data_IF_345095219861
#
_entry.id   IF_345095219861
#
_cell.length_a   1.000
_cell.length_b   1.000
_cell.length_c   1.000
_cell.angle_alpha   90.00
_cell.angle_beta   90.00
_cell.angle_gamma   90.00
#
_symmetry.space_group_name_H-M   'P 1'
#
loop_
_entity.id
_entity.type
_entity.pdbx_description
1 polymer ?
#
# COMPACT_ATOMS: atom_id res chain seq x y z
N UNK A 1 -48.00 17.68 61.28
CA UNK A 1 -47.22 18.74 61.49
C UNK A 1 -45.98 17.87 61.51
N UNK A 2 -45.30 16.34 62.46
CA UNK A 2 -44.56 16.01 62.49
C UNK A 2 -44.07 14.99 61.25
N UNK A 3 -45.36 14.58 60.91
CA UNK A 3 -45.23 12.80 59.82
C UNK A 3 -44.79 14.09 58.28
N UNK A 4 -45.11 15.56 58.21
CA UNK A 4 -45.43 16.13 57.42
C UNK A 4 -43.66 16.18 56.95
N UNK A 5 -43.07 16.55 58.27
CA UNK A 5 -42.01 17.24 58.29
C UNK A 5 -40.76 16.18 57.75
N UNK A 6 -41.37 15.21 58.41
CA UNK A 6 -40.02 13.82 57.85
C UNK A 6 -40.76 13.23 56.54
N UNK A 7 -41.80 13.59 55.46
CA UNK A 7 -42.45 13.26 54.46
C UNK A 7 -41.36 14.10 53.56
N UNK A 8 -41.58 15.78 54.05
CA UNK A 8 -40.34 16.52 53.25
C UNK A 8 -39.03 16.59 53.17
N UNK A 9 -38.68 15.86 54.68
CA UNK A 9 -37.04 15.58 54.99
C UNK A 9 -36.81 14.24 53.93
N UNK A 10 -37.85 13.52 53.58
CA UNK A 10 -37.34 12.26 52.80
C UNK A 10 -37.30 12.74 51.53
N UNK A 11 -38.30 13.28 50.57
CA UNK A 11 -38.12 13.77 49.32
C UNK A 11 -37.20 15.09 49.07
N UNK A 12 -36.99 15.46 49.93
CA UNK A 12 -35.43 16.21 49.90
C UNK A 12 -34.30 15.62 49.85
N UNK A 13 -33.92 14.10 50.75
CA UNK A 13 -32.82 13.38 50.47
C UNK A 13 -33.22 12.81 49.06
N UNK A 14 -33.83 12.37 48.57
CA UNK A 14 -34.27 11.84 47.60
C UNK A 14 -33.75 12.63 45.80
N UNK A 15 -34.13 13.96 46.06
CA UNK A 15 -33.93 14.76 45.21
C UNK A 15 -32.31 15.12 45.31
N UNK A 16 -31.64 15.20 46.21
CA UNK A 16 -30.39 15.76 46.64
C UNK A 16 -29.64 14.30 46.13
N UNK A 17 -30.05 13.38 46.49
CA UNK A 17 -29.19 11.88 45.78
C UNK A 17 -29.51 11.50 44.18
N UNK A 18 -30.87 12.05 44.26
CA UNK A 18 -30.55 12.05 41.81
C UNK A 18 -29.93 13.50 41.69
N UNK A 19 -29.83 14.58 42.33
CA UNK A 19 -28.72 15.68 41.88
C UNK A 19 -27.58 14.98 42.13
N UNK A 20 -27.12 14.05 43.23
CA UNK A 20 -25.89 13.91 43.28
C UNK A 20 -25.27 12.48 42.15
N UNK A 21 -26.43 12.06 41.65
CA UNK A 21 -26.02 10.50 40.67
C UNK A 21 -26.01 11.41 39.30
N UNK A 22 -26.96 12.22 38.77
CA UNK A 22 -26.96 13.03 38.14
C UNK A 22 -25.58 14.00 37.34
N UNK A 23 -24.95 14.05 38.69
CA UNK A 23 -22.98 14.82 38.68
C UNK A 23 -22.51 14.48 38.32
N UNK A 24 -22.45 12.82 39.16
CA UNK A 24 -21.26 11.48 38.56
C UNK A 24 -21.58 11.31 37.53
N UNK A 25 -22.42 11.03 36.51
CA UNK A 25 -22.57 10.90 35.69
C UNK A 25 -22.24 11.76 34.45
N UNK A 26 -22.76 13.39 34.54
CA UNK A 26 -22.22 13.98 33.94
C UNK A 26 -20.39 13.85 34.12
N UNK A 27 -19.64 13.65 35.35
CA UNK A 27 -18.27 14.06 35.33
C UNK A 27 -17.74 12.67 34.07
N UNK A 28 -18.25 11.44 34.92
CA UNK A 28 -17.74 10.11 33.94
C UNK A 28 -17.71 10.45 32.09
N UNK A 29 -19.19 10.96 32.30
CA UNK A 29 -19.28 11.33 30.63
C UNK A 29 -17.91 12.20 30.21
N UNK A 30 -17.69 13.29 30.90
CA UNK A 30 -16.85 14.35 30.56
C UNK A 30 -15.53 13.82 30.61
N UNK A 31 -14.75 12.70 31.17
CA UNK A 31 -13.88 11.85 31.41
C UNK A 31 -14.11 11.55 30.11
N UNK A 32 -14.90 10.30 29.87
CA UNK A 32 -15.23 9.43 28.54
C UNK A 32 -14.68 10.31 27.20
N UNK A 33 -15.86 11.68 27.03
CA UNK A 33 -15.28 12.48 25.85
C UNK A 33 -13.73 12.96 26.20
N UNK A 34 -13.54 13.44 26.74
CA UNK A 34 -12.04 13.91 26.96
C UNK A 34 -10.76 12.55 26.71
N UNK A 35 -10.94 11.35 26.90
CA UNK A 35 -10.15 10.02 26.32
C UNK A 35 -10.42 10.29 24.84
N UNK A 36 -11.76 10.24 24.38
CA UNK A 36 -11.57 10.01 23.25
C UNK A 36 -11.37 11.16 22.11
N UNK A 37 -11.51 12.66 22.62
CA UNK A 37 -10.66 13.37 21.83
C UNK A 37 -9.52 13.34 22.00
N UNK A 38 -8.63 13.47 22.78
CA UNK A 38 -7.48 12.91 22.88
C UNK A 38 -6.81 11.73 22.67
N UNK A 39 -7.41 10.41 22.03
CA UNK A 39 -7.24 9.21 20.86
C UNK A 39 -7.90 9.96 19.64
N UNK A 40 -8.28 10.65 19.23
CA UNK A 40 -8.99 11.57 17.99
C UNK A 40 -7.64 12.34 17.52
N UNK A 41 -7.04 12.68 18.60
CA UNK A 41 -5.83 13.93 18.04
C UNK A 41 -4.80 13.38 17.55
N UNK A 42 -4.40 11.87 18.61
CA UNK A 42 -3.34 11.21 18.19
C UNK A 42 -3.38 10.62 16.86
N UNK A 43 -4.59 10.17 16.46
CA UNK A 43 -4.97 9.25 15.05
C UNK A 43 -4.92 10.28 14.05
N UNK A 44 -5.47 11.51 14.17
CA UNK A 44 -5.23 12.61 13.44
C UNK A 44 -3.71 12.63 12.92
N UNK A 45 -2.88 13.28 13.79
CA UNK A 45 -1.53 13.27 13.82
C UNK A 45 -0.87 12.46 13.12
N UNK A 46 -0.93 10.94 13.05
CA UNK A 46 -0.52 9.91 12.64
C UNK A 46 -1.05 9.72 10.81
N UNK A 47 -2.20 9.99 10.30
CA UNK A 47 -2.78 9.55 9.17
C UNK A 47 -1.98 10.69 8.77
N UNK A 48 -1.72 12.03 9.28
CA UNK A 48 -1.00 13.42 8.66
C UNK A 48 0.39 12.89 8.43
N UNK A 49 0.81 11.91 9.18
CA UNK A 49 2.61 11.08 9.24
C UNK A 49 2.70 10.50 8.02
N UNK A 50 1.61 9.80 8.17
CA UNK A 50 1.33 8.67 7.15
C UNK A 50 0.82 8.81 5.63
N UNK A 51 0.00 10.13 5.75
CA UNK A 51 0.04 10.63 4.16
C UNK A 51 1.42 11.40 3.42
N UNK A 52 2.55 12.10 4.67
CA UNK A 52 3.26 12.36 4.03
C UNK A 52 4.27 11.92 3.75
N UNK A 53 4.60 10.72 4.44
CA UNK A 53 5.66 9.22 4.16
C UNK A 53 4.97 8.70 2.67
N UNK A 54 3.48 8.81 2.46
CA UNK A 54 3.30 8.44 1.14
C UNK A 54 3.17 9.17 -0.12
N UNK A 55 3.59 10.42 0.37
CA UNK A 55 3.64 11.43 -1.00
C UNK A 55 5.15 11.71 -1.29
N UNK A 56 5.91 11.25 -0.50
CA UNK A 56 7.57 10.64 -0.37
C UNK A 56 7.82 9.70 -0.92
N UNK A 57 7.01 8.42 -0.65
CA UNK A 57 7.23 6.85 -1.97
C UNK A 57 6.39 7.38 -3.40
N UNK A 58 5.60 7.78 -3.60
CA UNK A 58 5.09 8.00 -4.58
C UNK A 58 5.88 9.23 -5.36
N UNK A 59 6.24 10.20 -4.68
CA UNK A 59 7.50 11.20 -5.72
C UNK A 59 9.22 10.04 -5.70
N UNK A 60 9.60 9.77 -4.94
CA UNK A 60 10.38 8.29 -5.19
C UNK A 60 10.35 7.97 -6.32
N UNK A 61 8.98 7.33 -6.28
CA UNK A 61 8.54 5.94 -7.23
C UNK A 61 8.21 6.49 -8.64
N UNK A 62 8.14 7.84 -8.63
CA UNK A 62 7.78 8.70 -9.90
C UNK A 62 9.39 9.25 -10.17
N UNK A 63 10.16 9.79 -9.56
CA UNK A 63 11.78 9.56 -9.89
C UNK A 63 12.37 7.71 -10.34
N UNK A 64 12.02 7.37 -9.88
CA UNK A 64 12.34 5.78 -9.88
C UNK A 64 11.63 5.50 -11.80
N UNK A 65 10.31 6.25 -11.90
CA UNK A 65 9.90 5.47 -13.44
C UNK A 65 10.66 6.74 -13.96
N UNK A 66 11.46 7.67 -13.94
CA UNK A 66 12.13 8.28 -15.08
C UNK A 66 13.41 8.30 -14.98
N UNK A 67 13.96 6.98 -14.35
CA UNK A 67 15.37 6.36 -14.57
C UNK A 67 14.99 4.83 -14.94
N UNK A 68 15.24 4.44 -16.38
CA UNK A 68 15.50 3.37 -16.85
C UNK A 68 14.50 2.33 -16.42
N UNK A 69 14.74 1.23 -17.21
CA UNK A 69 13.44 0.38 -17.52
C UNK A 69 14.33 -1.02 -17.28
N UNK A 70 13.90 -1.99 -16.17
CA UNK A 70 14.59 -3.72 -16.68
C UNK A 70 14.60 -3.77 -18.35
N UNK A 71 15.55 -4.88 -17.84
CA UNK A 71 15.41 -5.42 -19.25
C UNK A 71 15.98 -6.78 -18.81
N UNK A 72 15.42 -7.35 -20.33
CA UNK A 72 16.41 -9.27 -20.52
C UNK A 72 17.16 -9.25 -21.07
N UNK A 73 18.75 -9.40 -21.37
CA UNK A 73 19.59 -9.22 -22.31
C UNK A 73 19.93 -11.03 -22.74
N UNK A 74 19.92 -11.41 -23.94
CA UNK A 74 19.85 -12.79 -24.25
C UNK A 74 20.83 -12.64 -25.53
N UNK A 75 21.58 -13.52 -25.83
CA UNK A 75 22.78 -13.84 -26.08
C UNK A 75 23.28 -15.48 -26.69
N UNK A 76 22.89 -15.77 -28.04
CA UNK A 76 23.07 -17.51 -28.24
C UNK A 76 24.50 -17.18 -29.46
N UNK A 77 25.12 -17.85 -29.51
CA UNK A 77 26.16 -18.29 -30.02
C UNK A 77 26.03 -17.75 -31.51
N UNK A 78 25.30 -17.80 -32.04
CA UNK A 78 25.38 -17.46 -33.77
C UNK A 78 24.00 -16.43 -33.81
N UNK A 79 24.17 -15.47 -32.98
CA UNK A 79 23.51 -14.22 -33.50
C UNK A 79 23.60 -13.02 -32.45
N UNK A 80 23.42 -12.03 -33.06
CA UNK A 80 23.06 -11.02 -32.15
C UNK A 80 22.70 -10.65 -30.57
N UNK A 81 23.13 -9.80 -29.67
CA UNK A 81 22.26 -10.04 -28.37
C UNK A 81 20.57 -9.57 -28.94
N UNK A 82 20.09 -9.93 -28.10
CA UNK A 82 18.28 -9.54 -28.21
C UNK A 82 18.33 -9.01 -26.86
N UNK A 83 17.79 -7.37 -26.64
CA UNK A 83 17.52 -6.98 -25.85
C UNK A 83 15.92 -6.52 -25.83
N UNK A 84 15.36 -7.06 -24.38
CA UNK A 84 13.54 -6.66 -24.53
C UNK A 84 14.02 -5.93 -23.28
N UNK A 85 12.41 -4.73 -23.52
CA UNK A 85 12.70 -4.18 -22.11
C UNK A 85 11.08 -3.63 -21.69
N UNK A 86 10.64 -4.02 -20.36
CA UNK A 86 9.50 -4.24 -19.75
C UNK A 86 8.98 -2.86 -19.99
N UNK A 87 7.64 -2.77 -20.42
CA UNK A 87 6.55 -1.62 -20.57
C UNK A 87 6.69 -1.05 -18.95
N UNK A 88 6.85 0.29 -19.53
CA UNK A 88 6.71 0.90 -18.33
C UNK A 88 5.51 0.88 -17.54
N UNK A 89 5.68 0.94 -16.17
CA UNK A 89 4.86 0.69 -15.41
C UNK A 89 4.32 -0.57 -15.15
N UNK A 90 4.80 -1.69 -15.86
CA UNK A 90 5.07 -3.09 -15.67
C UNK A 90 4.96 -3.57 -14.31
N UNK A 91 4.06 -4.01 -13.41
CA UNK A 91 4.34 -4.90 -12.19
C UNK A 91 4.18 -6.33 -11.87
N UNK A 92 5.38 -7.30 -12.11
CA UNK A 92 5.36 -8.43 -11.75
C UNK A 92 5.01 -8.81 -9.92
N UNK A 93 4.06 -8.99 -9.94
CA UNK A 93 3.49 -9.41 -8.64
C UNK A 93 4.86 -10.97 -7.84
N UNK A 94 4.86 -10.78 -6.48
CA UNK A 94 5.64 -12.01 -5.94
C UNK A 94 5.02 -12.92 -5.89
N UNK A 95 6.02 -13.74 -6.49
CA UNK A 95 5.97 -15.64 -6.91
C UNK A 95 4.89 -15.75 -8.35
N UNK A 96 4.87 -14.57 -8.83
CA UNK A 96 4.11 -14.78 -10.11
C UNK A 96 5.55 -14.76 -11.44
N UNK A 97 5.27 -15.42 -12.58
CA UNK A 97 6.28 -15.37 -13.86
C UNK A 97 5.05 -14.58 -15.09
N UNK A 98 5.75 -13.73 -16.00
CA UNK A 98 5.48 -13.53 -17.33
C UNK A 98 6.50 -14.34 -18.13
N UNK A 99 5.77 -14.95 -19.38
CA UNK A 99 6.13 -15.28 -20.55
C UNK A 99 6.46 -14.15 -21.43
N UNK A 100 8.11 -14.25 -22.21
CA UNK A 100 7.93 -12.99 -23.29
C UNK A 100 7.83 -13.79 -24.49
N UNK A 101 7.30 -13.59 -25.28
CA UNK A 101 7.31 -14.36 -26.97
C UNK A 101 8.05 -13.22 -27.93
N UNK A 102 8.43 -13.64 -29.21
CA UNK A 102 8.91 -13.15 -29.90
C UNK A 102 8.00 -12.94 -31.10
N UNK A 103 7.90 -11.70 -31.79
CA UNK A 103 6.51 -11.62 -32.42
C UNK A 103 5.78 -12.49 -33.26
N UNK A 104 6.37 -13.54 -34.01
CA UNK A 104 5.90 -14.56 -34.75
C UNK A 104 6.09 -16.10 -34.37
N UNK A 105 6.45 -16.18 -32.77
CA UNK A 105 6.61 -17.40 -31.88
C UNK A 105 4.73 -17.74 -31.63
N UNK A 106 4.10 -17.50 -32.12
CA UNK A 106 2.53 -17.82 -31.51
C UNK A 106 2.36 -17.59 -30.25
N UNK A 107 2.82 -16.42 -30.06
CA UNK A 107 2.55 -16.00 -28.59
C UNK A 107 1.25 -14.85 -28.62
N UNK A 108 0.16 -15.05 -27.48
CA UNK A 108 -0.50 -13.82 -27.10
C UNK A 108 -0.27 -12.80 -26.44
N UNK A 109 -0.39 -11.64 -26.68
CA UNK A 109 -0.64 -10.41 -25.72
C UNK A 109 -1.45 -10.28 -24.62
N UNK A 110 -1.22 -11.05 -23.30
CA UNK A 110 -2.05 -11.14 -22.11
C UNK A 110 -1.65 -10.38 -21.07
N UNK A 111 -1.26 -9.13 -20.61
CA UNK A 111 -0.22 -8.75 -19.82
C UNK A 111 -0.85 -9.04 -18.65
N UNK A 112 -0.46 -8.79 -17.36
CA UNK A 112 0.56 -9.23 -17.50
C UNK A 112 1.25 -10.18 -17.12
N UNK A 113 0.91 -11.88 -17.55
CA UNK A 113 1.09 -12.65 -18.03
C UNK A 113 2.12 -13.25 -18.81
N UNK A 114 1.20 -13.21 -20.06
CA UNK A 114 2.15 -12.98 -21.31
C UNK A 114 2.34 -11.76 -21.90
N UNK A 115 3.36 -11.50 -22.60
CA UNK A 115 4.44 -9.93 -23.26
C UNK A 115 4.54 -10.52 -24.84
N UNK A 116 4.28 -9.27 -25.44
CA UNK A 116 5.07 -9.90 -27.20
C UNK A 116 6.08 -8.93 -27.01
N UNK A 117 7.08 -9.42 -27.43
CA UNK A 117 8.04 -8.38 -28.11
C UNK A 117 8.43 -8.27 -29.15
N UNK A 118 8.23 -7.19 -30.06
CA UNK A 118 7.62 -6.58 -31.13
C UNK A 118 8.74 -6.32 -32.04
N UNK A 119 9.58 -6.36 -31.54
CA UNK A 119 10.81 -5.94 -32.58
C UNK A 119 11.89 -7.04 -32.77
N UNK A 120 11.71 -8.31 -32.43
CA UNK A 120 12.53 -9.17 -33.05
C UNK A 120 11.35 -10.73 -33.12
N UNK A 121 11.93 -11.13 -33.93
CA UNK A 121 10.85 -12.41 -34.66
C UNK A 121 11.22 -14.05 -33.70
N UNK A 122 12.55 -14.08 -33.19
CA UNK A 122 12.79 -14.71 -32.77
C UNK A 122 13.54 -14.53 -31.27
N UNK A 123 14.32 -15.12 -29.98
CA UNK A 123 15.13 -14.79 -29.24
C UNK A 123 16.70 -15.62 -29.39
N UNK A 124 16.37 -15.70 -30.81
CA UNK A 124 18.18 -16.58 -31.54
C UNK A 124 18.02 -17.79 -31.03
N UNK A 125 18.98 -18.82 -31.63
CA UNK A 125 18.74 -20.26 -31.54
C UNK A 125 20.32 -20.52 -31.72
N UNK A 126 21.00 -21.62 -30.42
CA UNK A 126 22.24 -21.75 -30.16
C UNK A 126 22.41 -22.80 -29.59
N UNK A 127 23.61 -23.67 -29.75
CA UNK A 127 24.03 -24.54 -28.95
C UNK A 127 24.26 -23.83 -27.10
N UNK A 128 24.79 -23.10 -27.42
CA UNK A 128 24.52 -22.34 -25.88
C UNK A 128 23.91 -21.00 -26.01
N UNK A 129 23.35 -20.85 -24.80
CA UNK A 129 22.77 -19.16 -25.02
C UNK A 129 22.66 -18.79 -23.34
N UNK A 130 23.07 -17.48 -23.25
CA UNK A 130 23.21 -16.82 -21.86
C UNK A 130 21.83 -15.65 -21.64
N UNK A 131 21.11 -15.88 -20.64
CA UNK A 131 20.32 -14.93 -20.38
C UNK A 131 20.36 -14.22 -19.98
N UNK A 132 20.45 -12.84 -19.36
CA UNK A 132 20.22 -11.98 -17.56
C UNK A 132 19.78 -11.04 -17.62
N UNK A 133 18.55 -11.23 -16.47
CA UNK A 133 17.94 -10.26 -16.05
C UNK A 133 18.70 -8.84 -15.20
N UNK A 134 18.46 -7.69 -16.29
CA UNK A 134 19.26 -6.46 -15.82
C UNK A 134 18.34 -4.95 -15.59
N UNK A 135 18.59 -4.60 -14.04
CA UNK A 135 17.96 -4.05 -13.72
C UNK A 135 18.40 -2.60 -13.78
N UNK A 136 17.47 -1.40 -13.76
CA UNK A 136 17.45 0.10 -13.50
C UNK A 136 18.95 0.42 -13.43
N UNK A 137 19.71 0.10 -12.43
CA UNK A 137 21.24 0.60 -12.61
C UNK A 137 22.46 0.09 -13.25
N UNK A 138 21.26 -0.95 -14.43
CA UNK A 138 22.50 -2.15 -14.85
C UNK A 138 23.33 -3.05 -14.38
N UNK A 139 22.69 -3.16 -13.40
CA UNK A 139 23.13 -4.20 -12.65
C UNK A 139 22.54 -6.32 -13.33
N UNK A 140 23.58 -6.90 -13.30
CA UNK A 140 23.09 -8.12 -13.67
C UNK A 140 22.24 -8.93 -12.19
N UNK A 141 20.91 -9.21 -12.49
CA UNK A 141 20.44 -9.59 -11.04
C UNK A 141 20.53 -11.48 -10.99
N UNK A 142 20.27 -12.55 -12.34
CA UNK A 142 20.18 -13.58 -12.52
C UNK A 142 21.09 -13.36 -13.92
#
# INVERSE_FOLDING_TARGET
MEDEQKTYEFTLKERDEQTRRVREECEALMLELQNLLDTKQTLEAEIVQYRKLLEGEESRAGLRRLAQQWQIKRSADNGPEVVFTFPKGFILKPLKTVKIWARDQGGENEPPDQLIFDKEDSFGSGSNAKTVLVNESGEVIF
#
